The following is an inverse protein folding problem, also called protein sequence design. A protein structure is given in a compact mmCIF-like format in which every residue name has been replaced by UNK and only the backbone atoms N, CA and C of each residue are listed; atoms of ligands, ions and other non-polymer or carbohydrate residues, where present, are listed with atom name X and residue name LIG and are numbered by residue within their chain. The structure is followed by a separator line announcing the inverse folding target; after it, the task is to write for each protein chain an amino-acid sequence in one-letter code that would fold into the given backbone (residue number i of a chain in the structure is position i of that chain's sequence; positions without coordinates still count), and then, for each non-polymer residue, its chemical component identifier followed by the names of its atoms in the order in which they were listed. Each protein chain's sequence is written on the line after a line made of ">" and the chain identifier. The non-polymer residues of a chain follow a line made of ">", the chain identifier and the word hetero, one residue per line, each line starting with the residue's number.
data_IF_688200558240
#
_entry.id   IF_688200558240
#
_cell.length_a   1.000
_cell.length_b   1.000
_cell.length_c   1.000
_cell.angle_alpha   90.00
_cell.angle_beta   90.00
_cell.angle_gamma   90.00
#
_symmetry.space_group_name_H-M   'P 1'
#
loop_
_entity.id
_entity.type
_entity.pdbx_description
1 polymer ?
#
# COMPACT_ATOMS: atom_id res chain seq x y z
N UNK A 1 -22.27 30.94 38.69
CA UNK A 1 -21.28 30.33 38.54
C UNK A 1 -21.39 29.17 37.94
N UNK A 2 -22.26 28.51 37.07
CA UNK A 2 -22.28 27.56 36.06
C UNK A 2 -21.43 28.17 34.85
N UNK A 3 -21.85 28.99 34.47
CA UNK A 3 -21.64 29.90 32.88
C UNK A 3 -19.96 30.54 33.26
N UNK A 4 -19.71 30.75 33.97
CA UNK A 4 -18.14 30.86 34.80
C UNK A 4 -17.09 29.48 34.62
N UNK A 5 -17.76 28.80 34.94
CA UNK A 5 -16.68 27.39 35.24
C UNK A 5 -16.81 26.61 33.39
N UNK A 6 -18.01 26.96 32.77
CA UNK A 6 -18.27 26.16 31.37
C UNK A 6 -16.93 27.46 30.49
N UNK A 7 -17.40 28.73 30.69
CA UNK A 7 -16.75 29.76 30.08
C UNK A 7 -15.01 29.38 30.38
N UNK A 8 -14.61 29.22 31.82
CA UNK A 8 -13.64 29.17 32.38
C UNK A 8 -12.70 28.02 31.84
N UNK A 9 -12.86 26.99 31.39
CA UNK A 9 -12.58 25.45 30.83
C UNK A 9 -12.18 25.83 29.28
N UNK A 10 -13.39 26.11 29.09
CA UNK A 10 -13.53 26.41 27.33
C UNK A 10 -12.33 27.01 26.80
N UNK A 11 -11.64 28.06 27.16
CA UNK A 11 -10.90 28.98 27.66
C UNK A 11 -9.29 28.65 27.79
N UNK A 12 -9.45 27.85 28.86
CA UNK A 12 -8.26 27.23 28.81
C UNK A 12 -8.13 25.92 27.84
N UNK A 13 -8.68 25.06 27.53
CA UNK A 13 -8.79 24.12 26.71
C UNK A 13 -8.43 24.91 25.12
N UNK A 14 -8.82 25.86 24.84
CA UNK A 14 -8.80 26.82 23.70
C UNK A 14 -7.41 27.45 23.85
N UNK A 15 -7.05 27.75 24.77
CA UNK A 15 -5.24 28.96 25.11
C UNK A 15 -4.31 27.12 25.12
N UNK A 16 -4.49 25.98 25.20
CA UNK A 16 -3.89 25.12 25.20
C UNK A 16 -3.75 24.23 23.74
N UNK A 17 -4.67 23.90 23.60
CA UNK A 17 -5.05 23.92 22.01
C UNK A 17 -3.98 24.40 20.91
N UNK A 18 -4.37 25.69 21.29
CA UNK A 18 -3.32 26.57 20.03
C UNK A 18 -2.25 26.95 20.26
N UNK A 19 -1.87 26.41 21.96
CA UNK A 19 -0.26 26.74 22.11
C UNK A 19 0.35 25.43 21.77
N UNK A 20 -0.30 23.96 22.38
CA UNK A 20 0.23 22.72 21.01
C UNK A 20 -0.13 22.50 20.08
N UNK A 21 -0.81 22.98 18.86
CA UNK A 21 -0.75 23.12 17.68
C UNK A 21 0.82 23.92 17.03
N UNK A 22 0.88 25.14 17.69
CA UNK A 22 1.87 25.66 17.42
C UNK A 22 3.48 25.05 17.08
N UNK A 23 3.02 24.45 18.45
CA UNK A 23 4.72 23.54 19.17
C UNK A 23 4.75 21.98 18.35
N UNK A 24 3.37 21.65 17.99
CA UNK A 24 3.66 20.12 17.40
C UNK A 24 3.21 20.08 15.84
N UNK A 25 3.09 21.15 15.37
CA UNK A 25 3.15 21.31 13.81
C UNK A 25 4.31 21.19 13.05
N UNK A 26 3.89 19.73 12.72
CA UNK A 26 4.57 19.01 11.80
C UNK A 26 4.86 19.53 10.43
N UNK A 27 5.98 20.61 10.41
CA UNK A 27 6.65 20.92 9.33
C UNK A 27 6.84 19.68 7.93
N UNK A 28 5.58 19.67 6.86
CA UNK A 28 5.58 18.69 5.34
C UNK A 28 6.62 19.08 5.00
N UNK A 29 7.10 18.63 4.29
CA UNK A 29 8.17 18.52 3.27
C UNK A 29 7.39 18.84 2.49
N UNK A 30 7.89 20.16 1.36
CA UNK A 30 7.39 20.69 0.19
C UNK A 30 7.54 19.42 -0.55
N UNK A 31 8.82 18.74 -0.63
CA UNK A 31 9.06 17.49 -1.23
C UNK A 31 7.68 16.29 -1.43
N UNK A 32 7.60 16.10 0.21
CA UNK A 32 6.34 15.13 0.40
C UNK A 32 4.92 15.54 0.09
N UNK A 33 4.61 16.80 -0.39
CA UNK A 33 3.76 17.27 -0.62
C UNK A 33 3.72 16.68 -2.37
N UNK A 34 4.24 17.09 -2.98
CA UNK A 34 4.83 17.26 -4.08
C UNK A 34 4.68 15.43 -4.49
N UNK A 35 5.04 14.85 -3.75
CA UNK A 35 5.32 13.37 -4.07
C UNK A 35 3.86 12.61 -3.88
N UNK A 36 2.69 13.15 -2.96
CA UNK A 36 2.06 12.58 -2.79
C UNK A 36 0.56 13.07 -3.73
N UNK A 37 0.81 14.66 -4.33
CA UNK A 37 0.55 15.00 -5.54
C UNK A 37 0.23 14.11 -7.13
N UNK A 38 1.71 13.16 -6.83
CA UNK A 38 1.84 12.41 -8.29
C UNK A 38 1.21 11.08 -7.89
N UNK A 39 1.00 10.55 -6.65
CA UNK A 39 0.69 9.02 -6.08
C UNK A 39 -0.77 9.08 -6.73
N UNK A 40 -1.24 7.82 -7.10
CA UNK A 40 -2.75 7.79 -7.51
C UNK A 40 -3.59 8.20 -6.27
N UNK A 41 -3.24 8.11 -5.37
CA UNK A 41 -3.99 8.49 -4.10
C UNK A 41 -5.29 7.31 -3.15
N UNK A 42 -4.85 6.15 -4.09
CA UNK A 42 -5.90 4.89 -3.97
C UNK A 42 -5.73 4.97 -2.24
N UNK A 43 -4.85 4.96 -1.38
CA UNK A 43 -4.53 4.68 -0.40
C UNK A 43 -4.59 3.29 -0.04
N UNK A 44 -4.41 2.25 -0.73
CA UNK A 44 -4.53 0.67 -0.98
C UNK A 44 -3.47 -0.15 -0.12
N UNK A 45 -2.86 0.99 0.60
CA UNK A 45 -1.78 -0.64 1.22
C UNK A 45 -0.84 -0.88 0.30
N UNK A 46 -0.72 -1.55 -0.81
CA UNK A 46 -0.23 -2.63 -1.59
C UNK A 46 1.22 -2.37 -2.21
N UNK A 47 1.61 -1.13 -1.43
CA UNK A 47 2.79 -1.04 -1.38
C UNK A 47 3.77 -1.38 0.07
N UNK A 48 3.14 -2.24 1.05
CA UNK A 48 2.95 -2.13 2.42
C UNK A 48 3.45 -0.37 3.43
N UNK A 49 2.91 -0.23 2.83
CA UNK A 49 2.85 1.51 3.78
C UNK A 49 1.49 1.91 3.88
N UNK A 50 1.01 2.38 5.16
CA UNK A 50 -0.88 2.62 5.93
C UNK A 50 -1.18 3.44 4.90
N UNK A 51 -0.75 4.23 3.56
CA UNK A 51 -1.73 4.79 3.05
C UNK A 51 -0.30 5.62 1.79
N UNK A 52 -0.71 6.51 0.99
CA UNK A 52 -0.08 7.30 0.23
C UNK A 52 0.95 8.05 0.36
N UNK A 53 0.38 8.96 1.90
CA UNK A 53 0.76 9.82 2.71
C UNK A 53 1.96 9.05 3.49
N UNK A 54 2.13 8.00 3.95
CA UNK A 54 3.00 7.34 4.52
C UNK A 54 4.06 6.55 3.26
N UNK A 55 3.76 6.58 2.85
CA UNK A 55 5.04 6.15 1.60
C UNK A 55 5.62 7.38 0.59
N UNK A 56 4.89 8.11 0.80
CA UNK A 56 5.14 9.74 0.15
C UNK A 56 6.28 10.18 1.29
N UNK A 57 6.32 10.31 2.38
CA UNK A 57 7.38 10.81 4.08
C UNK A 57 8.64 9.09 3.79
N UNK A 58 7.98 8.31 3.56
CA UNK A 58 8.81 7.47 3.25
C UNK A 58 10.14 7.24 1.72
N UNK A 59 9.73 7.53 1.14
CA UNK A 59 10.48 8.15 -0.59
C UNK A 59 10.98 9.59 0.29
N UNK A 60 10.64 10.19 0.80
CA UNK A 60 11.18 11.81 1.09
C UNK A 60 12.46 11.41 2.26
N UNK A 61 12.39 10.62 2.98
CA UNK A 61 13.24 10.36 3.98
C UNK A 61 14.22 9.26 3.21
N UNK A 62 14.25 8.75 1.93
CA UNK A 62 15.12 7.78 1.36
C UNK A 62 14.32 6.12 1.63
N UNK A 63 13.48 5.96 2.90
CA UNK A 63 13.11 4.90 3.81
C UNK A 63 12.81 3.47 2.45
N UNK A 64 11.78 4.63 1.43
CA UNK A 64 11.10 3.83 0.26
C UNK A 64 12.00 3.98 -0.96
N UNK A 65 12.04 3.02 -2.35
CA UNK A 65 12.55 3.15 -3.12
C UNK A 65 11.29 3.99 -4.19
N UNK A 66 11.90 4.74 -5.22
CA UNK A 66 10.16 5.52 -5.72
C UNK A 66 9.81 4.99 -6.92
N UNK A 67 10.22 3.72 -7.07
CA UNK A 67 9.27 2.92 -7.36
C UNK A 67 8.52 1.74 -6.84
N UNK A 68 7.99 2.01 -5.36
CA UNK A 68 7.53 0.94 -4.85
C UNK A 68 5.97 0.49 -4.62
N UNK A 69 5.41 2.24 -5.33
CA UNK A 69 3.66 1.85 -6.04
C UNK A 69 3.95 1.05 -6.93
N UNK A 70 2.83 -0.08 -6.72
CA UNK A 70 2.34 -1.26 -7.52
C UNK A 70 1.40 -0.78 -8.36
N UNK A 71 0.50 0.73 -8.16
CA UNK A 71 -0.70 1.06 -8.49
C UNK A 71 -0.26 1.80 -9.76
N UNK A 72 0.86 2.98 -9.46
CA UNK A 72 1.31 3.97 -10.17
C UNK A 72 2.24 3.49 -11.08
N UNK A 73 2.63 2.42 -10.98
CA UNK A 73 3.86 1.81 -11.70
C UNK A 73 4.71 2.81 -12.51
N UNK A 74 5.18 2.41 -13.48
CA UNK A 74 6.52 2.96 -14.34
C UNK A 74 6.71 4.58 -14.41
N UNK A 75 5.11 5.08 -14.70
CA UNK A 75 4.73 6.54 -14.83
C UNK A 75 4.67 7.39 -13.90
N UNK A 76 4.46 6.76 -12.76
CA UNK A 76 4.64 7.34 -11.41
C UNK A 76 5.91 7.47 -10.78
N UNK A 77 6.97 6.01 -11.11
CA UNK A 77 8.33 6.36 -10.64
C UNK A 77 8.92 7.31 -11.56
N UNK A 78 8.42 7.51 -12.08
CA UNK A 78 9.78 8.32 -13.02
C UNK A 78 9.41 10.00 -12.73
N UNK A 79 7.97 10.29 -12.46
CA UNK A 79 7.74 11.96 -12.00
C UNK A 79 8.24 11.84 -10.48
N UNK A 80 8.35 10.70 -9.18
CA UNK A 80 8.87 11.25 -8.24
C UNK A 80 10.51 10.83 -8.53
N UNK A 81 10.76 9.70 -9.47
CA UNK A 81 12.75 10.13 -9.66
C UNK A 81 13.29 11.82 -10.23
N UNK A 82 12.16 12.53 -10.81
CA UNK A 82 12.45 13.76 -10.95
C UNK A 82 12.45 14.41 -9.65
N UNK A 83 11.71 14.35 -9.29
CA UNK A 83 11.42 15.01 -7.74
C UNK A 83 12.68 15.25 -6.71
N UNK A 84 12.50 13.84 -6.92
CA UNK A 84 14.13 13.22 -5.71
C UNK A 84 15.00 13.17 -6.68
N UNK A 85 15.42 13.88 -7.71
CA UNK A 85 16.58 13.63 -8.34
C UNK A 85 17.38 12.50 -9.01
N UNK A 86 16.70 11.01 -8.40
CA UNK A 86 16.77 10.36 -8.74
C UNK A 86 16.76 9.56 -10.12
N UNK A 87 17.60 8.80 -11.32
CA UNK A 87 17.26 7.81 -12.24
C UNK A 87 16.62 6.77 -11.75
N UNK A 88 15.11 6.33 -12.50
CA UNK A 88 14.19 5.52 -12.07
C UNK A 88 14.96 4.77 -12.69
N UNK A 89 15.51 3.15 -12.75
CA UNK A 89 15.53 1.95 -13.31
C UNK A 89 14.30 1.28 -13.52
N UNK A 90 14.18 1.39 -14.98
CA UNK A 90 12.78 0.40 -15.28
C UNK A 90 12.69 -0.72 -14.37
N UNK A 91 11.95 -0.85 -13.58
CA UNK A 91 11.70 -2.62 -13.08
C UNK A 91 10.77 -2.87 -13.93
N UNK A 92 10.91 -4.48 -14.25
CA UNK A 92 10.07 -5.34 -15.08
C UNK A 92 9.17 -5.54 -13.83
N UNK A 93 8.15 -5.28 -15.30
CA UNK A 93 6.67 -5.42 -14.56
C UNK A 93 6.30 -6.96 -13.90
N UNK A 94 6.43 -7.50 -12.63
CA UNK A 94 6.10 -8.46 -12.43
C UNK A 94 4.80 -9.02 -12.53
N UNK A 95 4.51 -10.12 -12.83
CA UNK A 95 3.11 -10.65 -12.70
C UNK A 95 2.55 -11.86 -12.34
N UNK A 96 1.94 -11.68 -11.78
CA UNK A 96 1.78 -13.28 -10.96
C UNK A 96 1.37 -14.38 -12.25
N UNK A 97 2.31 -15.49 -12.11
CA UNK A 97 1.93 -16.42 -13.16
C UNK A 97 1.64 -18.12 -12.39
N UNK A 98 0.69 -18.11 -12.97
CA UNK A 98 0.49 -19.85 -12.29
C UNK A 98 1.06 -20.78 -13.47
N UNK A 99 1.85 -21.67 -12.54
CA UNK A 99 2.51 -22.87 -13.84
C UNK A 99 1.65 -23.72 -13.71
N UNK A 100 0.17 -23.87 -14.02
CA UNK A 100 -0.59 -24.72 -14.21
C UNK A 100 -0.98 -24.88 -15.54
N UNK A 101 -1.51 -25.95 -16.37
CA UNK A 101 -1.30 -26.54 -17.58
C UNK A 101 -2.93 -27.29 -17.59
N UNK A 102 -3.57 -27.38 -16.21
CA UNK A 102 -4.38 -28.66 -15.89
C UNK A 102 -5.45 -27.89 -16.32
N UNK A 103 -6.18 -27.89 -17.67
CA UNK A 103 -7.33 -27.56 -18.30
C UNK A 103 -8.27 -29.02 -18.41
N UNK A 104 -9.34 -29.28 -19.04
CA UNK A 104 -9.82 -30.14 -19.01
C UNK A 104 -9.30 -30.88 -20.48
N UNK A 105 -9.01 -29.91 -21.27
CA UNK A 105 -8.33 -30.72 -22.55
C UNK A 105 -7.33 -31.21 -22.62
N UNK A 106 -6.27 -30.58 -21.68
CA UNK A 106 -4.88 -31.09 -21.50
C UNK A 106 -4.49 -32.37 -20.30
N UNK A 107 -5.51 -32.60 -19.58
CA UNK A 107 -5.32 -33.23 -18.41
C UNK A 107 -6.34 -34.53 -18.70
N UNK A 108 -6.21 -35.60 -17.96
CA UNK A 108 -7.04 -36.74 -17.86
C UNK A 108 -7.31 -36.70 -16.72
N UNK A 109 -8.51 -37.07 -16.03
CA UNK A 109 -9.17 -37.20 -15.07
C UNK A 109 -9.01 -38.69 -14.54
N UNK A 110 -8.16 -39.12 -13.18
CA UNK A 110 -8.00 -40.20 -12.80
C UNK A 110 -9.39 -40.85 -12.12
N UNK A 111 -9.81 -40.24 -11.36
CA UNK A 111 -11.04 -40.44 -10.26
C UNK A 111 -11.61 -39.66 -9.99
N UNK A 112 -13.12 -39.53 -9.91
CA UNK A 112 -13.87 -38.41 -9.38
C UNK A 112 -13.72 -38.19 -7.99
N UNK A 113 -13.96 -37.10 -7.99
CA UNK A 113 -13.13 -36.14 -7.39
C UNK A 113 -14.64 -35.37 -6.71
N UNK A 114 -15.17 -35.27 -5.08
CA UNK A 114 -16.01 -34.63 -4.10
C UNK A 114 -15.61 -33.70 -3.43
N UNK A 115 -14.37 -33.25 -3.41
CA UNK A 115 -13.65 -32.98 -1.82
C UNK A 115 -13.91 -31.31 -2.54
N UNK A 116 -13.33 -30.52 -1.69
CA UNK A 116 -13.43 -29.04 -1.99
C UNK A 116 -12.18 -28.72 -2.88
N UNK A 117 -12.67 -27.80 -4.73
CA UNK A 117 -11.83 -27.34 -5.49
C UNK A 117 -10.74 -26.32 -5.33
N UNK A 118 -9.86 -26.75 -4.45
CA UNK A 118 -8.97 -25.73 -3.80
C UNK A 118 -7.59 -26.62 -4.03
N UNK A 119 -6.91 -25.67 -5.03
CA UNK A 119 -5.10 -26.53 -5.32
C UNK A 119 -4.53 -26.81 -4.01
N UNK A 120 -4.30 -25.80 -3.21
CA UNK A 120 -3.42 -26.11 -2.14
C UNK A 120 -4.38 -27.12 -1.26
N UNK A 121 -5.31 -27.83 -1.16
CA UNK A 121 -5.99 -28.45 -0.22
C UNK A 121 -5.53 -29.75 -1.10
N UNK A 122 -5.35 -29.84 -2.52
CA UNK A 122 -4.95 -30.83 -3.16
C UNK A 122 -3.65 -31.37 -3.00
N UNK A 123 -2.74 -30.55 -2.67
CA UNK A 123 -1.10 -30.84 -1.97
C UNK A 123 -1.15 -32.25 -1.40
N UNK A 124 -2.52 -31.90 -0.30
CA UNK A 124 -2.70 -32.78 1.29
C UNK A 124 -3.36 -34.21 0.83
N UNK A 125 -3.69 -34.54 -0.39
CA UNK A 125 -4.59 -35.58 -1.14
C UNK A 125 -3.37 -36.34 -1.32
N UNK A 126 -3.39 -37.77 -0.97
CA UNK A 126 -2.82 -38.96 -1.97
C UNK A 126 -2.95 -38.85 -3.22
N UNK A 127 -1.79 -38.74 -3.98
CA UNK A 127 -1.80 -38.85 -5.66
C UNK A 127 -2.25 -37.28 -6.36
N UNK A 128 -1.94 -36.52 -5.15
CA UNK A 128 -1.63 -35.01 -5.80
C UNK A 128 -2.91 -34.36 -6.41
N UNK A 129 -4.20 -35.12 -6.10
CA UNK A 129 -5.49 -34.49 -6.98
C UNK A 129 -5.91 -35.67 -7.96
N UNK A 130 -6.95 -35.42 -8.38
CA UNK A 130 -7.94 -36.21 -9.58
C UNK A 130 -7.26 -36.01 -10.99
N UNK A 131 -6.91 -35.51 -11.42
CA UNK A 131 -5.90 -35.37 -12.79
C UNK A 131 -4.72 -35.24 -12.84
N UNK A 132 -3.93 -35.58 -13.65
CA UNK A 132 -2.94 -35.92 -14.16
C UNK A 132 -2.02 -34.43 -14.13
#
# INVERSE_FOLDING_TARGET
>A
MAAVIVGGTGLFIGIFLGLADKKLTVKVDEKEEAILGVLPGNNCGGCGYPGCSGLAAAITKGEAPVDQCPVGGAPVAAKIGAIMGQEVKETARQVAFVKCAGTCDKTTVKYEYTGVEDCEMMAFIPGSGAKN
#
